data_IF_954164474442
#
_entry.id   IF_954164474442
#
_cell.length_a   1.000
_cell.length_b   1.000
_cell.length_c   1.000
_cell.angle_alpha   90.00
_cell.angle_beta   90.00
_cell.angle_gamma   90.00
#
_symmetry.space_group_name_H-M   'P 1'
#
loop_
_entity.id
_entity.type
_entity.pdbx_description
1 polymer ?
#
# COMPACT_ATOMS: atom_id res chain seq x y z
N UNK A 1 -3.78 -9.27 -47.06
CA UNK A 1 -3.92 -7.75 -46.98
C UNK A 1 -4.84 -7.68 -45.48
N UNK A 2 -4.27 -6.80 -44.65
CA UNK A 2 -4.79 -7.02 -43.15
C UNK A 2 -5.47 -5.35 -43.64
N UNK A 3 -7.09 -5.28 -43.40
CA UNK A 3 -7.67 -4.22 -42.79
C UNK A 3 -7.61 -3.18 -42.55
N UNK A 4 -7.03 -2.48 -42.66
CA UNK A 4 -6.87 -0.96 -41.26
C UNK A 4 -8.28 -0.79 -40.71
N UNK A 5 -8.86 -1.57 -39.67
CA UNK A 5 -9.29 -1.00 -38.43
C UNK A 5 -9.21 0.45 -38.71
N UNK A 6 -10.30 1.22 -38.53
CA UNK A 6 -9.82 2.70 -38.05
C UNK A 6 -10.97 2.72 -37.10
N UNK A 7 -10.60 2.83 -36.06
CA UNK A 7 -11.49 3.00 -34.88
C UNK A 7 -11.85 5.02 -35.07
N UNK A 8 -13.41 5.16 -34.72
CA UNK A 8 -13.22 6.64 -35.19
C UNK A 8 -12.68 7.34 -34.01
N UNK A 9 -12.09 8.67 -34.33
CA UNK A 9 -11.79 9.85 -33.81
C UNK A 9 -12.32 10.52 -33.27
N UNK A 10 -11.71 10.64 -31.13
CA UNK A 10 -12.10 11.19 -30.71
C UNK A 10 -13.06 12.69 -31.39
N UNK A 11 -13.94 13.08 -30.61
CA UNK A 11 -14.41 14.66 -31.22
C UNK A 11 -13.80 15.42 -29.88
N UNK A 12 -12.88 15.34 -28.91
CA UNK A 12 -12.25 16.21 -28.87
C UNK A 12 -10.62 16.31 -29.58
N UNK A 13 -10.18 17.72 -29.07
CA UNK A 13 -8.98 17.59 -29.39
C UNK A 13 -7.74 16.53 -28.86
N UNK A 14 -7.44 15.91 -29.78
CA UNK A 14 -6.03 15.06 -29.27
C UNK A 14 -5.33 15.77 -28.20
N UNK A 15 -5.47 15.72 -26.68
CA UNK A 15 -4.88 16.58 -25.30
C UNK A 15 -3.36 16.16 -25.59
N UNK A 16 -2.64 17.51 -25.17
CA UNK A 16 -1.36 17.81 -24.69
C UNK A 16 -0.65 16.46 -24.17
N UNK A 17 -0.86 15.19 -23.99
CA UNK A 17 -0.82 14.24 -24.12
C UNK A 17 -0.78 12.83 -24.27
N UNK A 18 0.49 12.33 -24.55
CA UNK A 18 0.15 11.19 -25.67
C UNK A 18 0.01 9.60 -25.12
N UNK A 19 -0.56 9.54 -26.38
CA UNK A 19 -1.53 8.52 -26.60
C UNK A 19 -0.56 6.92 -26.16
N UNK A 20 0.28 6.51 -26.13
CA UNK A 20 2.08 5.71 -26.21
C UNK A 20 1.91 4.70 -24.93
N UNK A 21 1.48 3.39 -24.97
CA UNK A 21 1.46 2.50 -23.91
C UNK A 21 2.93 2.82 -23.12
N UNK A 22 3.70 3.47 -23.65
CA UNK A 22 5.32 3.97 -22.74
C UNK A 22 5.03 4.96 -22.15
N UNK A 23 4.19 5.86 -22.08
CA UNK A 23 4.57 6.99 -20.88
C UNK A 23 3.73 6.65 -19.43
N UNK A 24 4.23 6.81 -18.69
CA UNK A 24 4.28 7.15 -17.00
C UNK A 24 3.17 7.06 -16.77
N UNK A 25 2.59 8.28 -17.15
CA UNK A 25 1.37 8.81 -16.93
C UNK A 25 0.72 9.01 -17.95
N UNK A 26 -0.58 8.86 -17.90
CA UNK A 26 -2.24 9.22 -18.57
C UNK A 26 -2.96 9.95 -18.05
N UNK A 27 -3.53 10.71 -18.43
CA UNK A 27 -4.67 11.48 -17.93
C UNK A 27 -5.89 11.70 -19.19
N UNK A 28 -7.17 11.41 -18.75
CA UNK A 28 -8.20 11.78 -19.33
C UNK A 28 -9.38 12.20 -18.68
N UNK A 29 -9.58 13.66 -18.30
CA UNK A 29 -10.70 13.80 -17.87
C UNK A 29 -12.08 13.54 -17.72
N UNK A 30 -11.82 13.09 -19.09
CA UNK A 30 -13.76 12.58 -18.57
C UNK A 30 -13.86 11.39 -18.56
N UNK A 31 -12.60 10.39 -18.79
CA UNK A 31 -12.64 9.09 -18.14
C UNK A 31 -12.14 9.04 -16.69
N UNK A 32 -11.34 10.55 -16.56
CA UNK A 32 -11.48 10.32 -14.78
C UNK A 32 -12.56 10.16 -13.90
N UNK A 33 -13.58 11.23 -14.55
CA UNK A 33 -14.93 11.15 -13.83
C UNK A 33 -15.59 10.16 -13.99
N UNK A 34 -15.89 9.61 -15.10
CA UNK A 34 -16.47 8.31 -15.46
C UNK A 34 -15.89 6.87 -14.05
N UNK A 35 -14.56 7.05 -14.00
CA UNK A 35 -13.76 6.30 -12.88
C UNK A 35 -14.35 6.80 -11.61
N UNK A 36 -14.20 7.68 -11.57
CA UNK A 36 -14.50 8.18 -9.91
C UNK A 36 -16.16 7.86 -9.72
N UNK A 37 -17.36 8.09 -10.65
CA UNK A 37 -18.55 7.93 -10.55
C UNK A 37 -18.96 6.22 -10.95
N UNK A 38 -18.20 5.55 -10.97
CA UNK A 38 -18.34 4.18 -11.00
C UNK A 38 -17.76 3.47 -10.04
N UNK A 39 -16.51 4.06 -9.54
CA UNK A 39 -15.47 3.28 -8.56
C UNK A 39 -16.11 3.78 -7.09
N UNK A 40 -16.22 4.74 -6.75
CA UNK A 40 -15.93 5.39 -5.64
C UNK A 40 -17.67 6.18 -5.49
N UNK A 41 -18.16 6.88 -6.32
CA UNK A 41 -19.23 7.50 -5.68
C UNK A 41 -20.89 6.66 -5.96
N UNK A 42 -20.73 5.61 -6.70
CA UNK A 42 -21.57 4.47 -6.75
C UNK A 42 -21.16 3.29 -5.71
N UNK A 43 -19.74 2.77 -5.77
CA UNK A 43 -19.82 1.75 -5.26
C UNK A 43 -19.36 1.77 -4.02
N UNK A 44 -18.98 2.87 -3.50
CA UNK A 44 -18.85 3.41 -1.37
C UNK A 44 -19.96 3.22 -1.09
N UNK A 45 -21.33 3.75 -1.09
CA UNK A 45 -22.18 4.03 -0.95
C UNK A 45 -23.03 2.79 -1.23
N UNK A 46 -23.03 2.09 -2.41
CA UNK A 46 -23.75 0.52 -2.35
C UNK A 46 -23.18 -0.54 -1.50
N UNK A 47 -21.87 -0.59 -0.97
CA UNK A 47 -21.07 -1.55 -0.59
C UNK A 47 -21.47 -1.35 0.82
N UNK A 48 -21.41 -0.28 1.42
CA UNK A 48 -22.54 -0.15 3.01
C UNK A 48 -23.62 -0.12 3.07
N UNK A 49 -24.49 0.12 1.96
CA UNK A 49 -25.77 -0.62 2.06
C UNK A 49 -26.12 -1.57 2.42
N UNK A 50 -25.39 -2.38 0.95
CA UNK A 50 -25.68 -4.11 1.02
C UNK A 50 -25.10 -4.67 2.41
N UNK A 51 -23.85 -4.12 2.19
CA UNK A 51 -23.25 -4.77 4.02
C UNK A 51 -24.27 -4.46 5.18
N UNK A 52 -24.43 -3.21 5.49
CA UNK A 52 -25.43 -3.21 6.69
C UNK A 52 -26.76 -3.70 6.54
N UNK A 53 -27.44 -4.33 5.23
CA UNK A 53 -28.53 -5.10 5.52
C UNK A 53 -28.45 -5.72 5.46
N UNK A 54 -27.26 -7.16 5.03
CA UNK A 54 -26.83 -8.23 5.66
C UNK A 54 -26.01 -8.39 6.85
N UNK A 55 -25.87 -7.44 7.37
CA UNK A 55 -24.96 -7.25 8.56
C UNK A 55 -23.63 -7.87 8.30
N UNK A 56 -23.05 -6.92 6.98
CA UNK A 56 -21.68 -7.65 7.54
C UNK A 56 -20.73 -7.23 8.31
N UNK A 57 -19.22 -7.70 8.69
CA UNK A 57 -18.44 -6.87 9.52
C UNK A 57 -18.30 -5.97 8.85
N UNK A 58 -18.73 -4.60 9.64
CA UNK A 58 -18.24 -3.34 8.84
C UNK A 58 -18.00 -2.10 10.44
N UNK A 59 -17.25 -1.43 10.01
CA UNK A 59 -17.02 -0.35 11.32
C UNK A 59 -17.84 0.71 11.07
N UNK A 60 -18.03 1.01 12.25
CA UNK A 60 -19.15 2.13 12.65
C UNK A 60 -18.67 3.27 12.50
N UNK A 61 -19.19 3.87 11.35
CA UNK A 61 -18.52 4.89 11.22
C UNK A 61 -19.52 6.78 11.12
N UNK A 62 -18.82 7.80 11.22
CA UNK A 62 -19.98 8.81 11.28
C UNK A 62 -19.44 9.46 9.82
N UNK A 63 -20.74 10.29 9.77
CA UNK A 63 -20.74 10.80 8.07
C UNK A 63 -19.51 11.99 7.84
N UNK A 64 -18.63 11.97 9.06
CA UNK A 64 -17.37 12.72 8.49
C UNK A 64 -16.49 11.70 8.44
N UNK A 65 -16.34 10.38 8.80
CA UNK A 65 -15.60 9.31 8.37
C UNK A 65 -15.51 8.75 7.09
N UNK A 66 -17.22 8.38 6.95
CA UNK A 66 -17.54 8.21 5.54
C UNK A 66 -16.92 9.37 4.35
N UNK A 67 -17.23 10.56 4.26
CA UNK A 67 -16.59 11.56 3.55
C UNK A 67 -14.88 11.80 3.90
N UNK A 68 -14.34 11.53 4.97
CA UNK A 68 -12.53 11.32 4.71
C UNK A 68 -12.39 9.95 3.51
N UNK A 69 -12.74 8.74 4.38
CA UNK A 69 -12.53 7.60 3.44
C UNK A 69 -12.81 7.88 1.71
N UNK A 70 -14.31 8.52 1.57
CA UNK A 70 -14.47 8.39 -0.08
C UNK A 70 -13.32 9.53 -0.57
N UNK A 71 -13.02 10.56 0.10
CA UNK A 71 -11.68 11.33 -0.02
C UNK A 71 -10.34 10.71 -0.27
N UNK A 72 -10.21 9.76 0.53
CA UNK A 72 -9.09 8.34 0.21
C UNK A 72 -9.34 7.88 -0.95
N UNK A 73 -10.38 7.39 -1.18
CA UNK A 73 -10.50 6.67 -2.46
C UNK A 73 -10.42 7.27 -3.72
N UNK A 74 -10.75 8.84 -3.87
CA UNK A 74 -10.55 9.24 -4.52
C UNK A 74 -8.97 10.18 -4.85
N UNK A 75 -8.61 10.17 -3.67
CA UNK A 75 -6.75 10.58 -3.94
C UNK A 75 -6.14 9.51 -3.97
N UNK A 76 -6.44 7.72 -3.82
CA UNK A 76 -5.45 7.01 -4.11
C UNK A 76 -5.94 6.38 -5.53
N UNK A 77 -7.43 6.65 -6.08
CA UNK A 77 -7.64 6.22 -6.87
C UNK A 77 -7.35 7.28 -8.13
N UNK A 78 -6.93 8.78 -7.97
CA UNK A 78 -6.56 9.84 -8.92
C UNK A 78 -4.80 9.31 -9.30
N UNK A 79 -4.08 8.76 -8.30
CA UNK A 79 -2.63 8.22 -8.01
C UNK A 79 -2.72 6.94 -9.33
N UNK A 80 -3.38 5.59 -8.91
CA UNK A 80 -3.62 4.38 -9.62
C UNK A 80 -4.64 5.09 -10.92
N UNK A 81 -5.09 6.08 -11.49
CA UNK A 81 -6.12 6.32 -12.67
C UNK A 81 -4.58 7.04 -13.18
N UNK A 82 -3.71 7.52 -13.27
CA UNK A 82 -2.84 8.66 -13.50
C UNK A 82 -1.65 7.40 -13.80
N UNK A 83 -1.04 7.02 -13.35
CA UNK A 83 0.28 6.11 -13.12
C UNK A 83 0.03 4.90 -13.51
N UNK A 84 -1.19 3.82 -12.85
CA UNK A 84 -1.83 2.28 -13.68
C UNK A 84 -2.20 2.68 -15.20
N UNK A 85 -2.23 4.13 -15.81
CA UNK A 85 -2.95 3.89 -17.27
C UNK A 85 -4.23 4.08 -17.77
N UNK A 86 -5.01 4.29 -16.63
CA UNK A 86 -6.18 3.48 -16.85
C UNK A 86 -7.17 4.24 -17.53
N UNK A 87 -6.75 5.85 -17.85
CA UNK A 87 -7.37 6.65 -19.17
C UNK A 87 -7.70 5.59 -20.23
N UNK A 88 -6.29 4.31 -20.66
CA UNK A 88 -6.80 3.62 -21.52
C UNK A 88 -7.70 2.13 -21.49
N UNK A 89 -7.30 1.45 -19.80
CA UNK A 89 -7.99 0.64 -19.65
C UNK A 89 -9.01 0.15 -18.89
N UNK A 90 -9.74 1.63 -18.32
CA UNK A 90 -11.00 1.64 -18.13
C UNK A 90 -12.10 1.56 -18.53
N UNK A 91 -12.44 0.46 -18.92
CA UNK A 91 -13.97 0.16 -19.70
C UNK A 91 -14.88 -0.77 -18.64
N UNK A 92 -16.10 -1.45 -18.80
CA UNK A 92 -17.51 -2.13 -18.73
C UNK A 92 -16.67 -2.92 -18.35
N UNK A 93 -15.55 -3.98 -18.97
CA UNK A 93 -15.42 -5.47 -18.35
C UNK A 93 -14.10 -5.05 -16.80
N UNK A 94 -13.65 -4.13 -16.91
CA UNK A 94 -13.20 -3.78 -15.61
C UNK A 94 -14.08 -3.29 -14.48
N UNK A 95 -15.44 -2.66 -15.02
CA UNK A 95 -16.57 -2.39 -14.08
C UNK A 95 -17.07 -3.52 -13.72
N UNK A 96 -17.55 -4.63 -14.50
CA UNK A 96 -18.06 -5.34 -14.32
C UNK A 96 -17.47 -6.75 -13.15
N UNK A 97 -16.16 -6.96 -13.78
CA UNK A 97 -15.27 -7.14 -12.49
C UNK A 97 -14.63 -6.48 -11.37
N UNK A 98 -14.94 -5.64 -11.29
CA UNK A 98 -14.55 -4.57 -10.25
C UNK A 98 -16.23 -4.60 -9.28
N UNK A 99 -17.25 -4.94 -9.50
CA UNK A 99 -18.51 -4.96 -8.58
C UNK A 99 -18.48 -6.35 -8.52
N UNK A 100 -18.07 -7.50 -9.44
CA UNK A 100 -18.22 -9.09 -8.94
C UNK A 100 -17.48 -9.42 -7.92
N UNK A 101 -15.94 -8.64 -7.55
CA UNK A 101 -15.18 -8.91 -6.58
C UNK A 101 -15.22 -7.67 -5.35
N UNK A 102 -15.87 -6.24 -5.42
CA UNK A 102 -15.87 -5.79 -4.48
C UNK A 102 -17.27 -6.45 -3.55
N UNK A 103 -17.97 -7.33 -4.03
CA UNK A 103 -19.14 -8.29 -3.22
C UNK A 103 -18.91 -9.22 -2.96
N UNK A 104 -17.85 -9.95 -3.91
CA UNK A 104 -16.90 -11.45 -3.89
C UNK A 104 -16.15 -11.42 -3.10
N UNK A 105 -15.71 -10.78 -2.71
CA UNK A 105 -14.58 -10.72 -1.43
C UNK A 105 -15.05 -10.31 -0.28
N UNK A 106 -16.25 -9.28 -0.09
CA UNK A 106 -16.80 -9.11 0.89
C UNK A 106 -17.88 -11.01 1.72
N UNK A 107 -18.14 -11.08 0.61
CA UNK A 107 -18.70 -12.78 1.04
C UNK A 107 -17.52 -13.30 1.18
N UNK A 108 -16.86 -13.83 0.91
CA UNK A 108 -15.87 -14.36 0.97
C UNK A 108 -14.71 -14.31 2.88
N UNK A 109 -14.96 -12.81 2.81
CA UNK A 109 -14.44 -12.09 4.29
C UNK A 109 -15.72 -12.90 5.33
N UNK A 110 -17.01 -13.06 5.23
CA UNK A 110 -17.42 -13.30 6.15
C UNK A 110 -17.84 -15.05 6.29
N UNK A 111 -16.84 -15.63 5.48
CA UNK A 111 -17.08 -16.80 5.67
C UNK A 111 -16.22 -16.85 7.42
N UNK A 112 -16.74 -17.94 8.31
CA UNK A 112 -16.70 -18.14 9.66
C UNK A 112 -15.15 -18.31 9.97
N UNK A 113 -14.01 -19.56 9.02
CA UNK A 113 -12.72 -19.60 8.54
C UNK A 113 -11.79 -19.00 8.21
N UNK A 114 -12.49 -17.48 7.39
CA UNK A 114 -11.65 -16.91 6.88
C UNK A 114 -11.38 -15.66 7.70
N UNK A 115 -12.45 -15.35 8.90
CA UNK A 115 -11.98 -14.21 9.65
C UNK A 115 -10.94 -14.81 11.12
N UNK A 116 -9.85 -14.81 10.47
CA UNK A 116 -8.31 -15.37 10.90
C UNK A 116 -7.22 -14.19 11.19
N UNK A 117 -6.63 -14.11 11.90
CA UNK A 117 -5.66 -13.32 11.75
C UNK A 117 -4.28 -13.54 11.22
N UNK A 118 -3.40 -13.07 10.51
CA UNK A 118 -2.04 -13.69 10.33
C UNK A 118 -0.94 -13.62 11.55
N UNK A 119 -1.56 -13.36 12.84
CA UNK A 119 -0.73 -13.73 13.54
C UNK A 119 -0.71 -15.50 14.31
N UNK A 120 -2.13 -15.74 13.93
CA UNK A 120 -2.46 -17.61 14.26
C UNK A 120 -1.98 -18.15 13.18
N UNK A 121 -1.54 -17.54 12.50
CA UNK A 121 -1.34 -18.46 10.43
C UNK A 121 -0.97 -20.14 10.75
N UNK A 122 -0.37 -20.38 12.12
CA UNK A 122 0.12 -21.49 12.43
C UNK A 122 -0.86 -22.27 13.26
N UNK A 123 -2.61 -21.79 13.49
CA UNK A 123 -3.62 -22.29 13.92
C UNK A 123 -4.74 -22.46 13.20
N UNK A 124 -4.16 -21.65 11.40
CA UNK A 124 -5.46 -21.12 10.59
C UNK A 124 -5.90 -22.75 10.30
N UNK A 125 -7.37 -23.57 9.95
CA UNK A 125 -7.90 -24.57 9.47
C UNK A 125 -7.46 -24.51 8.13
N UNK A 126 -7.51 -25.85 7.79
CA UNK A 126 -7.14 -26.25 6.39
C UNK A 126 -8.01 -25.85 4.95
N UNK A 127 -9.53 -25.46 5.58
CA UNK A 127 -10.03 -24.52 4.71
C UNK A 127 -9.37 -22.64 4.24
N UNK A 128 -9.38 -22.57 5.36
CA UNK A 128 -8.48 -20.61 5.18
C UNK A 128 -6.94 -21.56 4.52
N UNK A 129 -6.52 -22.54 4.95
CA UNK A 129 -5.03 -22.47 4.10
C UNK A 129 -5.62 -22.60 2.48
N UNK A 130 -6.36 -23.50 2.36
CA UNK A 130 -6.82 -23.99 0.50
C UNK A 130 -7.44 -22.19 0.26
N UNK A 131 -8.11 -22.23 0.67
CA UNK A 131 -8.72 -20.25 0.42
C UNK A 131 -7.15 -19.01 0.03
N UNK A 132 -6.08 -19.28 0.87
CA UNK A 132 -5.11 -18.48 0.91
C UNK A 132 -4.04 -18.95 -0.30
N UNK A 133 -3.60 -20.30 -0.24
CA UNK A 133 -2.84 -20.90 -1.30
C UNK A 133 -3.68 -20.62 -2.90
N UNK A 134 -5.25 -20.90 -2.77
CA UNK A 134 -5.48 -20.24 -4.12
C UNK A 134 -5.14 -18.98 -4.55
N UNK A 135 -6.00 -18.05 -3.61
CA UNK A 135 -5.29 -16.39 -3.54
C UNK A 135 -3.94 -16.11 -4.30
N UNK A 136 -2.93 -17.12 -3.34
CA UNK A 136 -0.84 -16.76 -3.92
C UNK A 136 -1.21 -17.72 -5.26
N UNK A 137 -1.69 -18.16 -5.83
CA UNK A 137 -1.85 -18.72 -6.92
C UNK A 137 -2.61 -18.25 -8.15
N UNK A 138 -3.19 -17.28 -7.63
CA UNK A 138 -3.87 -16.70 -8.52
C UNK A 138 -3.29 -15.12 -8.94
N UNK A 139 -2.68 -14.49 -7.58
CA UNK A 139 -1.83 -13.74 -7.79
C UNK A 139 -0.61 -13.66 -8.51
N UNK A 140 0.16 -15.04 -8.25
CA UNK A 140 1.20 -15.51 -8.79
C UNK A 140 1.36 -15.57 -10.73
N UNK A 141 -0.04 -16.35 -10.76
CA UNK A 141 -0.53 -16.79 -12.21
C UNK A 141 -0.63 -15.20 -12.81
N UNK A 142 -1.23 -14.59 -11.94
CA UNK A 142 -1.81 -13.38 -13.09
C UNK A 142 -0.23 -12.04 -13.22
N UNK A 143 0.67 -12.21 -11.94
CA UNK A 143 2.07 -11.79 -11.97
C UNK A 143 2.59 -12.20 -13.17
N UNK A 144 2.44 -13.02 -13.38
CA UNK A 144 3.36 -13.75 -14.70
C UNK A 144 3.10 -13.53 -16.11
N UNK A 145 1.64 -13.72 -15.88
CA UNK A 145 0.62 -12.83 -17.43
C UNK A 145 1.10 -11.93 -17.55
N UNK A 146 1.46 -10.90 -16.78
CA UNK A 146 1.34 -9.30 -16.90
C UNK A 146 3.14 -9.33 -16.95
N UNK A 147 3.82 -9.55 -16.37
CA UNK A 147 5.38 -9.98 -17.07
C UNK A 147 5.57 -10.20 -18.28
N UNK A 148 5.00 -11.50 -18.46
CA UNK A 148 5.29 -12.18 -20.29
C UNK A 148 4.50 -11.16 -21.17
N UNK A 149 3.28 -10.52 -20.98
CA UNK A 149 2.63 -9.61 -21.60
C UNK A 149 3.67 -8.08 -21.78
N UNK A 150 4.25 -7.93 -20.51
CA UNK A 150 5.20 -6.79 -20.67
C UNK A 150 6.10 -7.41 -21.68
N UNK A 151 6.92 -8.27 -21.48
CA UNK A 151 7.96 -8.21 -22.34
C UNK A 151 7.54 -8.72 -23.68
N UNK A 152 6.60 -9.07 -24.27
CA UNK A 152 5.86 -9.19 -25.22
C UNK A 152 5.17 -8.10 -26.41
N UNK A 153 4.89 -7.22 -25.31
CA UNK A 153 4.72 -5.49 -26.42
C UNK A 153 5.90 -5.16 -26.42
N UNK A 154 7.33 -5.15 -25.71
CA UNK A 154 8.46 -4.95 -26.09
C UNK A 154 8.92 -4.68 -26.84
N UNK A 155 8.66 -6.36 -27.17
CA UNK A 155 9.60 -6.79 -28.50
C UNK A 155 9.13 -6.47 -29.58
N UNK A 156 7.89 -6.42 -29.84
CA UNK A 156 7.14 -6.07 -30.65
C UNK A 156 7.23 -4.55 -30.99
N UNK A 157 7.59 -3.37 -29.91
CA UNK A 157 7.58 -2.14 -30.44
C UNK A 157 9.43 -1.96 -30.94
N UNK A 158 9.35 -1.55 -32.31
CA UNK A 158 10.01 -1.24 -32.75
C UNK A 158 11.10 0.21 -32.35
N UNK A 159 10.25 0.53 -31.93
CA UNK A 159 11.31 1.96 -30.85
C UNK A 159 12.00 1.14 -29.85
N UNK A 160 13.58 0.49 -29.84
CA UNK A 160 14.19 0.07 -29.06
C UNK A 160 15.00 1.33 -27.77
N UNK A 161 14.50 2.47 -28.18
CA UNK A 161 15.63 3.63 -27.25
C UNK A 161 14.68 3.83 -26.06
N UNK A 162 13.85 2.89 -25.67
CA UNK A 162 12.72 3.35 -24.01
C UNK A 162 12.31 2.15 -23.44
N UNK A 163 12.54 1.24 -23.85
CA UNK A 163 11.89 -0.28 -23.24
C UNK A 163 12.47 -0.56 -21.87
N UNK A 164 14.32 -0.25 -21.53
CA UNK A 164 14.31 -0.73 -20.35
C UNK A 164 13.87 -0.03 -19.08
N UNK A 165 13.60 1.69 -19.86
CA UNK A 165 13.24 2.18 -18.69
C UNK A 165 11.47 2.21 -18.03
N UNK A 166 11.08 1.11 -19.53
CA UNK A 166 9.82 0.54 -19.14
C UNK A 166 9.73 -0.21 -18.22
N UNK A 167 10.71 -1.17 -17.84
CA UNK A 167 10.47 -2.60 -17.58
C UNK A 167 11.07 -2.17 -15.69
N UNK A 168 11.77 -0.76 -15.88
CA UNK A 168 12.69 -1.22 -14.04
C UNK A 168 11.36 -0.46 -13.88
N UNK A 169 10.30 0.61 -14.87
CA UNK A 169 9.39 1.54 -13.65
C UNK A 169 8.06 0.38 -13.03
N UNK A 170 7.78 -0.34 -14.37
CA UNK A 170 7.25 -1.66 -14.18
C UNK A 170 7.56 -2.68 -12.74
N UNK A 171 8.52 -3.51 -13.07
CA UNK A 171 9.17 -4.22 -12.22
C UNK A 171 9.47 -3.42 -10.42
N UNK A 172 9.36 -1.84 -10.90
CA UNK A 172 9.85 -1.16 -10.01
C UNK A 172 8.59 -0.68 -8.93
N UNK A 173 7.20 -0.97 -9.49
CA UNK A 173 6.58 -0.91 -8.94
C UNK A 173 6.15 -2.07 -7.82
N UNK A 174 7.04 -3.06 -8.07
CA UNK A 174 6.58 -4.46 -7.35
C UNK A 174 7.47 -4.09 -5.65
N UNK A 175 8.72 -3.06 -6.11
CA UNK A 175 9.52 -2.96 -4.89
C UNK A 175 8.55 -2.02 -3.98
N UNK A 176 7.29 -1.25 -4.48
CA UNK A 176 6.69 0.02 -3.32
C UNK A 176 6.14 -1.04 -2.40
N UNK A 177 5.81 -1.96 -2.56
CA UNK A 177 4.85 -2.94 -0.93
C UNK A 177 6.02 -3.08 -0.03
N UNK A 178 6.72 -3.96 -0.20
CA UNK A 178 7.86 -3.99 0.70
C UNK A 178 8.98 -2.89 0.96
N UNK A 179 8.84 -1.77 0.06
CA UNK A 179 9.58 -0.35 0.92
C UNK A 179 8.89 0.25 1.81
N UNK A 180 7.50 -0.11 1.51
CA UNK A 180 6.24 0.56 2.83
C UNK A 180 6.48 -0.45 4.02
N UNK A 181 6.44 -1.89 3.63
CA UNK A 181 6.84 -2.75 5.13
C UNK A 181 7.82 -2.60 5.75
N UNK A 182 8.94 -1.73 4.94
CA UNK A 182 10.33 -1.68 5.89
C UNK A 182 10.20 -0.36 6.40
N UNK A 183 9.80 0.38 6.39
CA UNK A 183 9.30 1.91 6.52
C UNK A 183 8.43 1.57 8.10
N UNK A 184 7.40 0.91 7.50
CA UNK A 184 6.23 0.53 8.92
C UNK A 184 7.07 -0.86 9.77
N UNK A 185 8.07 -1.19 9.65
CA UNK A 185 9.28 -2.03 10.67
C UNK A 185 10.00 -1.17 10.81
N UNK A 186 10.45 -0.24 10.41
CA UNK A 186 11.75 0.58 11.16
C UNK A 186 11.09 1.69 11.99
N UNK A 187 9.87 1.89 11.39
CA UNK A 187 8.80 3.10 12.53
C UNK A 187 8.25 2.26 13.86
N UNK A 188 8.13 0.96 13.63
CA UNK A 188 7.73 0.04 15.07
C UNK A 188 8.53 -0.34 15.70
N UNK A 189 10.12 -0.38 15.25
CA UNK A 189 11.07 -0.41 15.82
C UNK A 189 11.59 0.80 16.34
N UNK A 190 11.26 1.85 15.83
CA UNK A 190 11.76 3.24 16.67
C UNK A 190 10.89 3.68 18.11
N UNK A 191 9.35 3.12 17.45
CA UNK A 191 8.37 3.44 18.43
C UNK A 191 8.69 2.45 20.11
N UNK A 192 8.77 1.61 19.56
CA UNK A 192 9.10 0.35 20.16
C UNK A 192 10.39 -0.08 21.49
N UNK A 193 11.72 0.33 20.52
CA UNK A 193 12.75 0.29 21.06
C UNK A 193 13.77 1.20 21.11
N UNK A 194 13.25 2.69 20.54
CA UNK A 194 14.37 3.59 20.15
C UNK A 194 15.36 3.63 19.52
N UNK A 195 15.52 2.69 18.32
CA UNK A 195 16.50 1.95 17.84
C UNK A 195 17.05 3.23 16.97
N UNK A 196 16.65 3.71 16.09
CA UNK A 196 17.19 5.14 15.59
C UNK A 196 17.72 6.04 15.78
N UNK A 197 17.11 6.74 17.10
CA UNK A 197 17.40 7.35 17.91
C UNK A 197 18.85 7.32 19.05
N UNK A 198 18.95 5.81 19.47
CA UNK A 198 20.36 5.23 19.70
C UNK A 198 21.29 5.28 19.26
N UNK A 199 20.93 5.13 18.12
CA UNK A 199 22.02 5.02 17.16
C UNK A 199 22.52 6.36 16.56
N UNK A 200 21.73 7.62 16.35
CA UNK A 200 22.33 8.51 16.50
C UNK A 200 23.24 9.12 17.24
N UNK A 201 22.69 9.21 18.60
CA UNK A 201 22.52 9.62 20.02
C UNK A 201 24.59 9.14 20.26
N UNK A 202 24.78 7.90 19.52
CA UNK A 202 25.61 6.72 19.69
C UNK A 202 26.80 7.21 18.35
N UNK A 203 26.38 7.74 17.54
CA UNK A 203 27.04 8.44 16.13
C UNK A 203 27.36 10.11 16.63
N UNK A 204 26.65 10.53 16.63
CA UNK A 204 26.79 11.97 17.64
C UNK A 204 27.88 12.38 18.13
N UNK A 205 28.34 11.39 19.45
CA UNK A 205 28.74 10.78 20.67
C UNK A 205 30.34 10.80 20.05
N UNK A 206 30.71 10.16 19.19
CA UNK A 206 31.56 9.55 17.99
C UNK A 206 32.63 10.56 17.50
N UNK A 207 31.48 12.17 16.77
CA UNK A 207 31.49 12.60 16.30
C UNK A 207 31.61 14.20 17.05
N UNK A 208 31.71 14.26 18.61
CA UNK A 208 31.75 15.03 20.06
C UNK A 208 32.98 14.87 20.44
N UNK A 209 33.62 13.43 20.53
CA UNK A 209 34.58 13.36 21.27
C UNK A 209 35.94 14.38 20.66
N UNK A 210 35.87 15.16 21.21
CA UNK A 210 36.98 16.59 20.51
C UNK A 210 38.23 15.56 21.26
N UNK A 211 39.63 15.61 20.90
CA UNK A 211 40.62 15.17 21.79
C UNK A 211 41.11 15.91 23.22
N UNK A 212 40.76 14.81 24.63
CA UNK A 212 41.09 15.66 25.32
C UNK A 212 42.15 15.75 25.23
N UNK A 213 42.65 17.17 25.35
CA UNK A 213 44.05 17.54 25.93
C UNK A 213 43.86 17.95 27.54
N UNK A 214 44.36 16.76 28.32
CA UNK A 214 44.66 16.60 29.36
C UNK A 214 45.30 17.88 30.15
N UNK A 215 45.64 19.24 31.13
CA UNK A 215 46.13 19.91 31.23
C UNK A 215 46.30 18.96 33.18
N UNK A 216 47.84 18.72 33.60
CA UNK A 216 48.04 18.52 34.55
C UNK A 216 47.31 18.85 36.00
N UNK A 217 47.16 17.29 36.90
CA UNK A 217 46.50 17.69 38.14
C UNK A 217 46.80 18.80 39.04
N UNK A 218 45.97 18.70 40.20
CA UNK A 218 46.23 18.98 41.16
C UNK A 218 44.92 18.37 42.29
N UNK A 219 45.63 18.06 43.16
CA UNK A 219 44.78 17.13 44.33
C UNK A 219 44.69 18.50 45.12
N UNK A 220 43.24 18.12 45.92
CA UNK A 220 43.11 18.52 47.53
C UNK A 220 41.55 17.78 47.56
N UNK A 221 41.78 16.72 48.79
CA UNK A 221 40.94 16.16 49.84
C UNK A 221 39.85 16.95 50.02
N UNK A 222 38.84 16.80 50.38
CA UNK A 222 37.96 16.44 51.57
C UNK A 222 36.92 15.60 51.76
N UNK A 223 36.34 15.08 52.93
CA UNK A 223 35.18 14.14 53.62
C UNK A 223 33.87 14.68 53.52
N UNK A 224 32.94 13.94 53.63
CA UNK A 224 31.74 13.57 54.24
C UNK A 224 30.36 14.15 53.76
N UNK A 225 29.13 13.93 53.61
CA UNK A 225 28.49 13.14 54.43
C UNK A 225 27.27 12.00 53.73
N UNK A 226 26.88 11.00 54.51
CA UNK A 226 25.92 9.87 54.09
C UNK A 226 24.33 10.65 54.08
N UNK A 227 23.42 10.05 53.18
CA UNK A 227 22.26 9.90 53.51
C UNK A 227 21.86 9.29 52.28
N UNK A 228 22.04 7.47 52.86
CA UNK A 228 21.22 6.50 51.58
C UNK A 228 19.88 6.91 51.73
N UNK A 229 19.56 6.71 50.13
CA UNK A 229 18.79 6.75 49.01
C UNK A 229 18.58 5.40 48.71
N UNK A 230 17.92 4.42 48.40
CA UNK A 230 17.91 3.30 47.90
C UNK A 230 17.13 3.38 46.49
N UNK A 231 17.64 4.47 45.14
CA UNK A 231 17.67 4.14 43.81
C UNK A 231 19.03 3.69 42.81
N UNK A 232 18.78 1.99 42.91
CA UNK A 232 20.22 1.66 42.08
C UNK A 232 20.03 2.42 40.42
N UNK A 233 20.25 3.63 40.57
CA UNK A 233 20.48 4.42 39.39
C UNK A 233 22.30 4.38 39.21
N UNK A 234 22.85 3.72 38.63
CA UNK A 234 24.22 3.93 38.42
C UNK A 234 24.53 5.74 37.71
N UNK A 235 25.13 6.53 38.17
CA UNK A 235 24.80 8.33 37.68
C UNK A 235 26.02 7.79 36.28
N UNK A 236 26.47 6.92 36.12
CA UNK A 236 27.21 6.72 34.78
C UNK A 236 27.20 6.46 33.78
N UNK A 237 25.50 6.07 33.14
CA UNK A 237 24.66 5.78 32.31
C UNK A 237 24.02 7.16 31.84
N UNK A 238 24.09 7.65 30.99
CA UNK A 238 23.50 9.03 30.26
C UNK A 238 22.45 8.24 29.82
N UNK A 239 21.18 8.99 30.28
CA UNK A 239 19.95 9.11 30.24
C UNK A 239 19.70 8.41 28.70
N UNK A 240 19.56 7.27 28.44
CA UNK A 240 19.01 6.33 27.61
C UNK A 240 17.59 6.65 27.31
N UNK A 241 17.49 7.03 25.89
CA UNK A 241 16.14 7.35 25.56
C UNK A 241 15.11 5.75 25.59
N UNK A 242 14.16 6.46 26.53
CA UNK A 242 13.14 5.24 26.69
C UNK A 242 12.30 5.22 25.57
N UNK A 243 11.41 3.84 25.29
CA UNK A 243 10.47 3.49 24.86
C UNK A 243 9.13 4.76 24.56
N UNK A 244 8.47 4.94 23.75
CA UNK A 244 6.98 5.74 23.58
C UNK A 244 6.32 4.91 24.92
N UNK A 245 5.26 5.87 25.10
CA UNK A 245 4.18 5.37 26.44
C UNK A 245 3.49 4.33 25.58
N UNK A 246 3.09 4.31 24.32
CA UNK A 246 2.13 3.53 23.48
C UNK A 246 3.36 2.34 22.62
N UNK A 247 2.87 1.40 22.55
CA UNK A 247 3.65 0.31 21.67
C UNK A 247 2.93 -0.31 20.51
N UNK A 248 3.55 0.09 19.67
CA UNK A 248 2.99 -0.08 18.20
C UNK A 248 3.15 -1.34 17.51
N UNK A 249 2.60 -1.85 16.60
CA UNK A 249 2.17 -3.52 16.26
C UNK A 249 1.83 -3.44 14.50
N UNK A 250 2.33 -3.79 13.37
CA UNK A 250 2.04 -4.20 12.18
C UNK A 250 1.14 -4.75 11.99
N UNK A 251 0.20 -4.03 11.16
CA UNK A 251 -1.06 -4.05 11.09
C UNK A 251 -1.50 -4.15 9.30
N UNK A 252 -1.51 -5.27 8.51
CA UNK A 252 -1.37 -4.98 6.84
C UNK A 252 -2.46 -5.40 6.85
N UNK A 253 -3.53 -4.30 6.05
CA UNK A 253 -5.02 -3.88 5.26
C UNK A 253 -5.09 -4.71 4.13
N UNK A 254 -5.87 -5.61 3.76
CA UNK A 254 -5.22 -6.28 2.21
C UNK A 254 -5.37 -4.78 0.95
N UNK A 255 -6.51 -3.84 1.45
CA UNK A 255 -6.16 -2.63 0.70
C UNK A 255 -5.00 -2.45 0.09
N UNK A 256 -4.13 -2.38 1.02
CA UNK A 256 -2.35 -1.99 1.04
C UNK A 256 -1.86 -2.80 -0.43
N UNK A 257 -2.52 -3.99 -0.13
CA UNK A 257 -1.59 -4.61 -1.49
C UNK A 257 -2.29 -4.59 -2.75
N UNK A 258 -3.43 -4.49 -2.26
CA UNK A 258 -4.56 -4.27 -3.58
C UNK A 258 -4.16 -3.59 -4.54
N UNK A 259 -3.95 -1.74 -4.11
CA UNK A 259 -3.22 -0.63 -4.34
C UNK A 259 -2.02 -1.34 -5.53
N UNK A 260 -1.34 -1.73 -4.94
CA UNK A 260 0.00 -1.80 -4.81
C UNK A 260 0.09 -2.30 -6.50
N UNK A 261 -0.79 -3.80 -6.38
CA UNK A 261 -1.41 -4.59 -7.78
C UNK A 261 -1.51 -3.66 -8.78
N UNK A 262 -2.71 -2.73 -8.30
CA UNK A 262 -3.72 -2.50 -9.45
C UNK A 262 -2.60 -1.81 -10.48
N UNK A 263 -1.27 -1.26 -10.44
CA UNK A 263 -0.40 -0.45 -10.93
C UNK A 263 0.46 -1.28 -12.13
N UNK A 264 0.03 -2.40 -12.00
CA UNK A 264 0.57 -3.70 -12.96
C UNK A 264 -0.58 -4.23 -14.00
N UNK A 265 -2.11 -4.17 -13.80
CA UNK A 265 -3.04 -4.17 -14.46
C UNK A 265 -3.83 -3.02 -15.37
N UNK A 266 -2.51 -2.32 -16.38
CA UNK A 266 -2.60 -1.19 -17.21
C UNK A 266 -2.37 -1.87 -18.62
N UNK A 267 -2.79 -2.75 -18.94
CA UNK A 267 -2.69 -3.29 -20.38
C UNK A 267 -4.11 -3.20 -20.41
N UNK A 268 -4.40 -2.48 -21.93
CA UNK A 268 -5.68 -3.17 -22.99
C UNK A 268 -5.46 -4.46 -23.38
N UNK A 269 -5.87 -5.20 -22.44
CA UNK A 269 -5.95 -6.57 -22.87
C UNK A 269 -7.47 -7.27 -21.59
N UNK A 270 -8.23 -7.91 -21.80
CA UNK A 270 -9.43 -8.28 -21.27
C UNK A 270 -8.81 -9.09 -19.79
N UNK A 271 -7.48 -9.85 -19.78
CA UNK A 271 -7.21 -10.45 -18.87
C UNK A 271 -6.75 -9.48 -17.40
N UNK A 272 -6.26 -7.93 -18.33
CA UNK A 272 -5.43 -7.16 -17.24
C UNK A 272 -6.66 -6.23 -16.83
N UNK A 273 -7.72 -5.93 -17.79
CA UNK A 273 -9.11 -5.23 -17.10
C UNK A 273 -9.81 -6.13 -16.15
N UNK A 274 -9.82 -7.36 -16.22
CA UNK A 274 -10.25 -8.30 -15.78
C UNK A 274 -9.46 -8.26 -13.92
N UNK A 275 -8.27 -8.27 -14.35
CA UNK A 275 -7.32 -8.09 -13.05
C UNK A 275 -7.13 -6.48 -12.21
N UNK A 276 -7.32 -5.24 -12.99
CA UNK A 276 -7.49 -4.13 -12.95
C UNK A 276 -8.67 -4.03 -12.04
N UNK A 277 -9.88 -4.72 -12.50
CA UNK A 277 -11.29 -4.43 -11.58
C UNK A 277 -11.55 -5.21 -10.65
N UNK A 278 -10.65 -6.63 -10.69
CA UNK A 278 -10.31 -7.51 -9.46
C UNK A 278 -9.85 -6.82 -8.23
N UNK A 279 -8.41 -5.85 -8.65
CA UNK A 279 -7.74 -5.46 -7.63
C UNK A 279 -7.95 -3.95 -7.04
N UNK A 280 -9.16 -3.03 -7.88
CA UNK A 280 -9.64 -2.13 -7.16
C UNK A 280 -11.05 -2.70 -6.78
N UNK A 281 -11.75 -3.29 -6.79
CA UNK A 281 -13.09 -4.12 -6.02
C UNK A 281 -12.75 -4.24 -4.36
N UNK A 282 -11.51 -5.13 -4.71
CA UNK A 282 -10.79 -5.15 -2.93
C UNK A 282 -10.08 -4.49 -2.53
N UNK A 283 -9.68 -3.67 -2.83
CA UNK A 283 -9.17 -2.21 -2.70
C UNK A 283 -10.28 -1.40 -1.84
N UNK A 284 -11.00 -0.77 -2.93
CA UNK A 284 -12.42 -0.33 -2.63
C UNK A 284 -13.24 -0.89 -1.28
N UNK A 285 -13.43 -2.45 -0.90
CA UNK A 285 -13.97 -3.15 -0.38
C UNK A 285 -13.39 -2.96 1.13
N UNK A 286 -11.88 -3.21 1.29
CA UNK A 286 -11.11 -2.80 2.37
C UNK A 286 -11.06 -1.64 3.01
N UNK A 287 -11.38 0.01 2.06
CA UNK A 287 -11.69 1.20 2.25
C UNK A 287 -13.41 1.36 3.19
N UNK A 288 -14.50 0.89 2.19
CA UNK A 288 -15.83 1.04 2.46
C UNK A 288 -15.74 0.04 3.83
N UNK A 289 -14.98 -1.02 4.28
CA UNK A 289 -15.51 -2.02 5.18
C UNK A 289 -14.65 -1.11 6.59
N UNK A 290 -13.38 -0.85 6.82
CA UNK A 290 -12.59 -0.53 7.82
C UNK A 290 -12.05 1.01 7.46
N UNK A 291 -11.76 1.16 6.27
CA UNK A 291 -11.13 2.73 6.16
C UNK A 291 -9.45 2.62 5.89
N UNK A 292 -9.23 3.54 5.47
CA UNK A 292 -7.52 3.73 4.81
C UNK A 292 -6.26 3.68 6.53
N UNK A 293 -6.73 2.38 6.62
CA UNK A 293 -5.92 2.36 8.17
C UNK A 293 -4.46 2.12 8.37
N UNK A 294 -4.09 3.05 9.19
CA UNK A 294 -2.45 2.75 9.46
C UNK A 294 -2.14 1.47 8.99
N UNK A 295 -0.66 1.34 8.74
CA UNK A 295 -0.06 -0.27 8.66
C UNK A 295 0.69 -0.18 10.03
N UNK A 296 0.57 0.65 11.06
CA UNK A 296 0.68 0.76 12.64
C UNK A 296 -0.26 0.71 13.35
N UNK A 297 -0.52 0.02 14.12
CA UNK A 297 -1.71 0.30 15.14
C UNK A 297 -0.96 0.43 16.62
N UNK A 298 -1.63 1.50 17.31
CA UNK A 298 -1.20 1.13 18.59
C UNK A 298 -1.61 0.56 19.86
N UNK A 299 -1.31 0.20 20.54
CA UNK A 299 -1.82 -0.76 21.70
C UNK A 299 -1.20 -0.08 23.10
#
# INVERSE_FOLDING_TARGET
MAENITFPKSPFPDGLISISPWEFCSFEPLTYIYFNIAFIVIAYPLYRIIGGFFNWELDVKTPSVHFSDMMALVRYGFIVFVLGGYSRTFNWIMILSFYIALFGYALLAELPFAKQSFLTVRNWPIKMWILFITAICAILAMTGFHIYFAILLMNKNEFREKDDVFIAWYLGCLAIAPILMIFAWIANQEQNTRFLTKFFLKLLRIFKRKPATQPPSSQTENQNTEAQIPITADPDQPDQPQPYNKVSIIHLHHWQIFYTLAFFTRFEHPVSQIAGGITLGIYTQGIGAYGPDSYLEER
#
